data_IF_602402681135
#
_entry.id   IF_602402681135
#
_cell.length_a   1.000
_cell.length_b   1.000
_cell.length_c   1.000
_cell.angle_alpha   90.00
_cell.angle_beta   90.00
_cell.angle_gamma   90.00
#
_symmetry.space_group_name_H-M   'P 1'
#
loop_
_entity.id
_entity.type
_entity.pdbx_description
1 polymer ?
#
# COMPACT_ATOMS: atom_id res chain seq x y z
N UNK A 1 -5.99 4.46 53.99
CA UNK A 1 -7.53 5.41 53.53
C UNK A 1 -7.18 5.34 52.13
N UNK A 2 -8.32 4.53 51.44
CA UNK A 2 -8.54 4.28 50.57
C UNK A 2 -9.13 5.54 49.11
N UNK A 3 -8.07 6.14 48.64
CA UNK A 3 -8.48 7.48 47.78
C UNK A 3 -8.92 6.64 46.36
N UNK A 4 -10.56 6.84 45.98
CA UNK A 4 -11.40 6.37 44.95
C UNK A 4 -10.93 7.46 44.34
N UNK A 5 -10.26 7.66 43.12
CA UNK A 5 -10.69 8.68 42.10
C UNK A 5 -11.48 8.45 40.93
N UNK A 6 -12.50 9.14 41.05
CA UNK A 6 -13.93 9.03 40.07
C UNK A 6 -13.50 9.92 38.71
N UNK A 7 -12.72 9.23 37.59
CA UNK A 7 -13.09 9.68 36.32
C UNK A 7 -14.45 10.48 35.80
N UNK A 8 -14.72 11.92 35.81
CA UNK A 8 -15.69 11.68 34.65
C UNK A 8 -15.45 11.96 33.87
N UNK A 9 -16.73 11.42 32.91
CA UNK A 9 -16.39 11.41 31.04
C UNK A 9 -17.01 12.71 30.97
N UNK A 10 -15.89 13.35 30.29
CA UNK A 10 -15.96 14.68 29.75
C UNK A 10 -17.05 14.31 28.32
N UNK A 11 -17.93 14.78 27.95
CA UNK A 11 -18.67 14.99 26.77
C UNK A 11 -17.37 15.60 25.81
N UNK A 12 -17.36 14.52 24.84
CA UNK A 12 -16.62 14.82 23.29
C UNK A 12 -17.52 16.06 22.45
N UNK A 13 -17.49 17.18 22.30
CA UNK A 13 -18.05 18.28 21.62
C UNK A 13 -17.86 17.80 20.32
N UNK A 14 -19.03 18.27 19.48
CA UNK A 14 -18.95 17.54 17.70
C UNK A 14 -18.36 18.82 17.18
N UNK A 15 -17.21 18.90 16.35
CA UNK A 15 -16.07 19.62 15.65
C UNK A 15 -17.05 19.53 14.31
N UNK A 16 -17.36 21.08 14.23
CA UNK A 16 -18.04 21.17 13.15
C UNK A 16 -17.70 21.03 12.28
N UNK A 17 -17.31 20.77 11.07
CA UNK A 17 -16.59 20.25 9.85
C UNK A 17 -16.96 21.34 8.71
N UNK A 18 -17.10 22.28 9.01
CA UNK A 18 -17.71 23.45 7.79
C UNK A 18 -16.12 23.89 6.98
N UNK A 19 -16.16 22.88 6.31
CA UNK A 19 -15.18 22.71 5.06
C UNK A 19 -15.40 23.43 3.97
N UNK A 20 -14.80 24.29 3.58
CA UNK A 20 -15.19 25.37 2.17
C UNK A 20 -14.90 24.28 0.89
N UNK A 21 -16.09 24.13 0.51
CA UNK A 21 -16.58 22.85 -0.81
C UNK A 21 -15.46 23.72 -1.94
N UNK A 22 -14.54 23.70 -1.78
CA UNK A 22 -13.41 23.99 -2.94
C UNK A 22 -13.54 23.08 -4.52
N UNK A 23 -14.27 23.89 -5.18
CA UNK A 23 -14.85 23.46 -7.01
C UNK A 23 -13.56 23.06 -7.83
N UNK A 24 -13.94 21.53 -8.75
CA UNK A 24 -12.38 21.55 -9.06
C UNK A 24 -11.81 22.46 -10.34
N UNK A 25 -10.46 22.39 -10.27
CA UNK A 25 -9.58 23.40 -11.25
C UNK A 25 -9.98 23.00 -12.91
N UNK A 26 -10.18 21.71 -12.73
CA UNK A 26 -10.28 22.08 -14.33
C UNK A 26 -11.90 22.83 -14.98
N UNK A 27 -12.02 23.46 -16.00
CA UNK A 27 -12.49 24.77 -16.20
C UNK A 27 -14.24 24.05 -16.56
N UNK A 28 -13.88 22.75 -16.83
CA UNK A 28 -15.44 22.13 -17.14
C UNK A 28 -15.63 21.06 -16.32
N UNK A 29 -15.31 21.23 -15.29
CA UNK A 29 -15.87 20.45 -13.96
C UNK A 29 -16.19 20.94 -12.88
N UNK A 30 -17.34 20.97 -12.40
CA UNK A 30 -18.28 21.36 -11.54
C UNK A 30 -18.35 20.69 -10.35
N UNK A 31 -17.79 19.39 -9.66
CA UNK A 31 -17.51 18.78 -9.37
C UNK A 31 -16.76 18.92 -8.13
N UNK A 32 -16.85 18.98 -6.41
CA UNK A 32 -16.19 19.00 -5.54
C UNK A 32 -14.66 18.52 -5.86
N UNK A 33 -13.67 19.18 -5.11
CA UNK A 33 -12.14 18.49 -4.84
C UNK A 33 -12.18 17.79 -4.01
N UNK A 34 -11.80 17.12 -4.01
CA UNK A 34 -11.05 15.54 -3.10
C UNK A 34 -9.51 15.62 -2.70
N UNK A 35 -8.47 16.18 -3.56
CA UNK A 35 -7.35 15.94 -3.10
C UNK A 35 -6.44 17.01 -4.59
N UNK A 36 -5.42 17.50 -4.25
CA UNK A 36 -4.67 18.43 -4.94
C UNK A 36 -5.55 19.56 -5.97
N UNK A 37 -6.36 19.98 -5.31
CA UNK A 37 -7.39 20.83 -5.75
C UNK A 37 -8.50 20.21 -7.30
N UNK A 38 -8.26 18.82 -7.27
CA UNK A 38 -9.19 18.40 -8.38
C UNK A 38 -9.74 17.29 -7.56
N UNK A 39 -11.14 17.00 -8.63
CA UNK A 39 -12.22 16.38 -8.25
C UNK A 39 -11.82 14.75 -7.98
N UNK A 40 -11.99 13.78 -7.68
CA UNK A 40 -11.90 12.03 -7.32
C UNK A 40 -11.67 11.74 -8.91
N UNK A 41 -12.76 11.69 -9.96
CA UNK A 41 -11.99 11.68 -10.97
C UNK A 41 -11.00 12.24 -11.95
N UNK A 42 -10.65 13.85 -11.99
CA UNK A 42 -9.60 13.97 -12.59
C UNK A 42 -8.52 14.03 -11.61
N UNK A 43 -8.38 13.71 -9.85
CA UNK A 43 -6.85 13.17 -9.29
C UNK A 43 -6.92 11.86 -10.11
N UNK A 44 -7.87 10.92 -10.10
CA UNK A 44 -7.57 9.34 -10.67
C UNK A 44 -7.18 9.36 -11.75
N UNK A 45 -7.57 10.08 -13.16
CA UNK A 45 -7.21 10.61 -14.28
C UNK A 45 -5.43 10.82 -13.95
N UNK A 46 -5.02 11.94 -13.47
CA UNK A 46 -4.11 12.57 -13.25
C UNK A 46 -2.72 11.18 -12.87
N UNK A 47 -3.38 10.91 -11.56
CA UNK A 47 -2.70 9.82 -11.11
C UNK A 47 -2.48 8.28 -11.90
N UNK A 48 -3.14 7.90 -12.99
CA UNK A 48 -3.31 6.79 -13.90
C UNK A 48 -2.22 7.26 -14.72
N UNK A 49 -2.73 8.43 -15.34
CA UNK A 49 -1.31 9.30 -16.71
C UNK A 49 0.07 9.00 -15.59
N UNK A 50 0.54 9.23 -14.54
CA UNK A 50 1.43 9.56 -14.09
C UNK A 50 2.24 8.19 -13.37
N UNK A 51 1.18 7.24 -12.75
CA UNK A 51 1.39 6.01 -12.66
C UNK A 51 1.39 5.04 -13.60
N UNK A 52 1.92 4.86 -15.06
CA UNK A 52 1.98 4.17 -15.97
C UNK A 52 2.60 2.89 -15.13
N UNK A 53 1.89 1.98 -14.59
CA UNK A 53 2.38 0.85 -13.68
C UNK A 53 2.80 -0.16 -15.49
N UNK A 54 3.99 0.02 -15.60
CA UNK A 54 4.10 -1.26 -16.70
C UNK A 54 3.39 -2.75 -16.79
N UNK A 55 2.17 -2.94 -17.24
CA UNK A 55 1.23 -4.46 -16.98
C UNK A 55 2.68 -5.31 -17.53
N UNK A 56 2.61 -6.22 -16.97
CA UNK A 56 3.74 -7.38 -16.78
C UNK A 56 3.25 -8.26 -18.26
N UNK A 57 4.19 -8.19 -18.96
CA UNK A 57 3.85 -8.84 -20.42
C UNK A 57 3.09 -9.87 -20.34
N UNK A 58 1.36 -10.12 -20.97
CA UNK A 58 0.83 -10.88 -21.01
C UNK A 58 1.49 -12.35 -22.04
N UNK A 59 1.32 -13.56 -20.84
CA UNK A 59 2.22 -14.65 -21.19
C UNK A 59 3.29 -15.43 -20.21
N UNK A 60 3.38 -14.21 -19.21
CA UNK A 60 4.79 -15.01 -18.58
C UNK A 60 4.12 -16.06 -17.62
N UNK A 61 4.41 -17.40 -17.83
CA UNK A 61 3.93 -18.38 -16.58
C UNK A 61 4.49 -17.78 -15.42
N UNK A 62 3.02 -17.75 -14.36
CA UNK A 62 3.32 -17.46 -12.68
C UNK A 62 3.61 -18.52 -12.41
N UNK A 63 4.86 -18.86 -11.90
CA UNK A 63 5.67 -20.19 -11.79
C UNK A 63 5.05 -20.12 -9.85
N UNK A 64 5.67 -21.72 -9.71
CA UNK A 64 5.25 -21.38 -7.73
C UNK A 64 5.94 -20.51 -7.17
N UNK A 65 6.02 -20.72 -5.75
CA UNK A 65 6.54 -19.74 -5.23
C UNK A 65 8.12 -20.85 -5.03
N UNK A 66 9.40 -19.73 -5.25
CA UNK A 66 10.85 -20.84 -4.94
C UNK A 66 11.09 -21.43 -4.10
N UNK A 67 10.58 -20.72 -2.84
CA UNK A 67 10.47 -21.55 -1.30
C UNK A 67 10.14 -22.97 -1.60
N UNK A 68 10.80 -23.86 -0.88
CA UNK A 68 10.56 -25.43 -0.62
C UNK A 68 9.32 -25.60 0.18
N UNK A 69 8.44 -26.38 0.06
CA UNK A 69 7.81 -26.80 0.39
C UNK A 69 6.32 -25.40 0.28
N UNK A 70 6.38 -24.57 -0.88
CA UNK A 70 5.47 -23.36 -0.70
C UNK A 70 4.48 -23.56 -2.36
N UNK A 71 3.78 -24.69 -2.78
CA UNK A 71 2.65 -24.58 -3.55
C UNK A 71 2.04 -23.31 -3.96
N UNK A 72 2.26 -21.92 -3.56
CA UNK A 72 1.55 -20.93 -3.83
C UNK A 72 2.14 -20.08 -5.07
N UNK A 73 1.78 -19.63 -5.75
CA UNK A 73 1.89 -18.66 -7.27
C UNK A 73 2.67 -17.74 -6.88
N UNK A 74 3.91 -17.10 -7.37
CA UNK A 74 4.97 -16.34 -6.93
C UNK A 74 4.02 -15.34 -7.20
N UNK A 75 4.75 -14.02 -6.35
CA UNK A 75 3.95 -12.42 -6.97
C UNK A 75 5.00 -11.76 -7.36
N UNK A 76 6.16 -11.87 -6.77
CA UNK A 76 7.48 -10.89 -6.94
C UNK A 76 9.18 -11.12 -7.25
N UNK A 77 9.89 -11.75 -7.94
CA UNK A 77 11.36 -12.15 -7.45
C UNK A 77 11.07 -13.16 -7.03
N UNK A 78 10.57 -14.69 -7.61
CA UNK A 78 10.38 -15.73 -7.29
C UNK A 78 9.74 -16.23 -6.11
N UNK A 79 8.94 -15.32 -5.25
CA UNK A 79 8.45 -15.02 -4.25
C UNK A 79 7.07 -15.07 -4.08
N UNK A 80 6.36 -15.78 -3.06
CA UNK A 80 4.94 -15.56 -2.73
C UNK A 80 4.38 -14.53 -2.09
N UNK A 81 3.70 -13.76 -2.17
CA UNK A 81 3.24 -12.57 -1.63
C UNK A 81 3.43 -12.47 0.08
N UNK A 82 3.52 -13.68 0.62
CA UNK A 82 3.83 -13.75 2.04
C UNK A 82 5.28 -13.86 2.34
N UNK A 83 6.15 -15.21 1.36
CA UNK A 83 7.10 -14.72 1.69
C UNK A 83 8.18 -13.27 0.91
N UNK A 84 7.53 -12.69 0.14
CA UNK A 84 7.87 -11.17 -0.15
C UNK A 84 7.62 -10.08 0.75
N UNK A 85 6.55 -10.56 1.71
CA UNK A 85 6.42 -9.33 2.82
C UNK A 85 7.16 -9.60 3.72
N UNK A 86 7.38 -10.75 4.10
CA UNK A 86 8.42 -11.00 5.11
C UNK A 86 9.88 -10.55 5.12
N UNK A 87 10.56 -10.91 3.94
CA UNK A 87 11.50 -10.03 3.16
C UNK A 87 11.86 -8.76 3.35
N UNK A 88 10.66 -8.30 2.62
CA UNK A 88 10.49 -6.50 2.96
C UNK A 88 10.23 -6.33 4.28
N UNK A 89 10.06 -6.84 4.97
CA UNK A 89 9.64 -6.24 6.55
C UNK A 89 11.63 -6.97 7.67
N UNK A 90 12.16 -7.49 6.88
CA UNK A 90 13.41 -7.78 7.48
C UNK A 90 13.93 -6.77 6.81
N UNK A 91 14.37 -6.04 7.76
CA UNK A 91 15.21 -4.34 8.01
C UNK A 91 16.38 -4.15 6.98
N UNK A 92 16.66 -4.04 6.11
CA UNK A 92 17.71 -3.20 5.17
C UNK A 92 18.49 -4.21 4.49
N UNK A 93 18.13 -5.32 3.97
CA UNK A 93 18.41 -5.67 2.56
C UNK A 93 18.31 -5.42 1.39
N UNK A 94 18.67 -4.36 0.77
CA UNK A 94 18.22 -3.46 -0.66
C UNK A 94 18.95 -4.65 -1.73
N UNK A 95 19.83 -5.52 -1.43
CA UNK A 95 20.47 -6.56 -2.18
C UNK A 95 19.90 -7.58 -2.30
N UNK A 96 18.70 -7.75 -3.08
CA UNK A 96 17.95 -9.06 -3.88
C UNK A 96 19.03 -10.11 -4.10
N UNK A 97 20.38 -10.10 -4.19
CA UNK A 97 21.12 -11.41 -4.99
C UNK A 97 21.76 -12.07 -3.45
N UNK A 98 21.95 -11.43 -2.28
CA UNK A 98 22.59 -11.80 -1.54
C UNK A 98 21.03 -12.78 -0.63
N UNK A 99 20.31 -11.87 -1.15
CA UNK A 99 19.42 -12.97 -0.20
C UNK A 99 18.46 -14.00 -1.06
N UNK A 100 18.59 -13.99 -1.80
CA UNK A 100 18.56 -15.66 -2.75
C UNK A 100 18.97 -16.39 -2.41
N UNK A 101 20.43 -15.92 -2.40
CA UNK A 101 21.40 -17.22 -2.15
C UNK A 101 21.11 -17.20 -0.45
N UNK A 102 20.83 -16.57 0.77
CA UNK A 102 20.61 -16.97 2.06
C UNK A 102 19.44 -17.44 2.18
N UNK A 103 18.35 -17.64 1.19
CA UNK A 103 17.15 -18.19 1.47
C UNK A 103 17.03 -19.52 0.32
N UNK A 104 17.83 -19.43 -0.28
CA UNK A 104 18.64 -20.84 -1.38
C UNK A 104 19.60 -21.93 -1.25
N UNK A 105 20.55 -21.39 0.04
CA UNK A 105 21.67 -21.91 0.16
C UNK A 105 21.55 -22.67 1.79
N UNK A 106 20.80 -23.73 1.33
CA UNK A 106 20.62 -24.86 2.19
C UNK A 106 20.54 -26.25 0.97
N UNK A 107 21.77 -26.24 0.57
CA UNK A 107 22.22 -27.17 -0.46
C UNK A 107 23.86 -27.34 -0.87
N UNK A 108 24.08 -27.45 0.06
CA UNK A 108 25.50 -28.40 0.24
C UNK A 108 26.25 -28.72 1.47
#
# INVERSE_FOLDING_TARGET
MKWKRKRAKAKRQPMDRHRPVAICWVSSCEDTTHAFGLCLKHSRQEMSHRRAVVPRPAGTPIEACEVPGCDVLQFDHGLCRRHFSRVKTADGLDDWDDMRSTLFSEHR
#
